data_IF_035268420403
#
_entry.id   IF_035268420403
#
_cell.length_a   1.000
_cell.length_b   1.000
_cell.length_c   1.000
_cell.angle_alpha   90.00
_cell.angle_beta   90.00
_cell.angle_gamma   90.00
#
_symmetry.space_group_name_H-M   'P 1'
#
loop_
_entity.id
_entity.type
_entity.pdbx_description
1 polymer ?
#
# COMPACT_ATOMS: atom_id res chain seq x y z
N UNK A 1 38.59 -29.10 25.19
CA UNK A 1 38.67 -28.15 24.06
C UNK A 1 37.38 -27.52 24.35
N UNK A 2 37.22 -25.64 25.34
CA UNK A 2 36.29 -25.12 26.19
C UNK A 2 36.19 -24.13 24.34
N UNK A 3 34.83 -24.56 23.92
CA UNK A 3 33.99 -23.97 23.12
C UNK A 3 33.85 -22.08 23.50
N UNK A 4 34.53 -21.14 23.03
CA UNK A 4 34.25 -19.83 22.81
C UNK A 4 33.03 -19.75 22.35
N UNK A 5 31.60 -19.96 22.61
CA UNK A 5 30.88 -19.27 22.17
C UNK A 5 30.54 -17.88 22.04
N UNK A 6 30.74 -17.28 20.53
CA UNK A 6 31.25 -15.84 19.78
C UNK A 6 29.58 -15.33 20.94
N UNK A 7 29.29 -14.42 21.62
CA UNK A 7 28.21 -13.66 22.14
C UNK A 7 27.95 -12.50 20.56
N UNK A 8 26.88 -13.04 20.50
CA UNK A 8 26.36 -11.99 19.39
C UNK A 8 26.10 -11.27 19.54
N UNK A 9 26.95 -9.86 19.91
CA UNK A 9 26.67 -8.70 19.76
C UNK A 9 25.70 -7.81 19.52
N UNK A 10 24.66 -7.62 20.38
CA UNK A 10 23.56 -7.21 19.99
C UNK A 10 23.69 -5.77 20.02
N UNK A 11 22.64 -6.02 18.21
CA UNK A 11 23.43 -4.61 17.71
C UNK A 11 22.68 -3.29 18.53
N UNK A 12 23.93 -2.55 18.79
CA UNK A 12 23.77 -1.13 19.00
C UNK A 12 22.77 0.05 18.33
N UNK A 13 22.18 1.00 19.14
CA UNK A 13 21.18 1.95 18.36
C UNK A 13 22.00 2.84 17.51
N UNK A 14 21.83 3.75 16.36
CA UNK A 14 21.96 4.30 15.45
C UNK A 14 23.49 3.95 14.98
N UNK A 15 23.91 2.41 14.91
CA UNK A 15 24.86 1.76 14.24
C UNK A 15 24.80 1.98 12.79
N UNK A 16 25.66 1.99 11.92
CA UNK A 16 25.53 2.04 10.23
C UNK A 16 25.71 0.64 10.11
N UNK A 17 25.84 -0.38 10.68
CA UNK A 17 25.83 -1.95 10.54
C UNK A 17 24.25 -2.39 11.27
N UNK A 18 23.74 -1.83 11.87
CA UNK A 18 22.76 -2.24 12.61
C UNK A 18 21.33 -1.94 11.26
N UNK A 19 20.43 -3.15 11.27
CA UNK A 19 19.37 -3.13 10.55
C UNK A 19 18.24 -2.46 11.08
N UNK A 20 18.60 -2.53 12.55
CA UNK A 20 16.95 -0.97 13.25
C UNK A 20 17.78 0.06 13.37
N UNK A 21 17.52 1.07 13.38
CA UNK A 21 17.86 2.43 13.81
C UNK A 21 18.23 2.48 15.53
N UNK A 22 17.48 2.17 16.39
CA UNK A 22 16.71 1.58 17.61
C UNK A 22 18.04 0.75 18.28
N UNK A 23 18.70 -0.23 17.18
CA UNK A 23 19.23 -1.28 17.71
C UNK A 23 18.30 -2.75 18.10
N UNK A 24 19.29 -3.50 18.68
CA UNK A 24 18.77 -4.85 19.65
C UNK A 24 17.73 -4.79 20.71
N UNK A 25 17.90 -3.59 21.57
CA UNK A 25 17.54 -3.52 22.52
C UNK A 25 17.84 -4.37 23.43
N UNK A 26 19.77 -4.67 23.41
CA UNK A 26 20.63 -5.40 24.55
C UNK A 26 19.71 -7.08 24.08
N UNK A 27 19.60 -7.28 23.30
CA UNK A 27 19.21 -8.54 22.51
C UNK A 27 17.78 -9.22 22.67
N UNK A 28 16.91 -8.17 22.88
CA UNK A 28 15.31 -8.14 23.59
C UNK A 28 14.68 -8.13 22.18
N UNK A 29 14.81 -7.32 21.04
CA UNK A 29 14.69 -7.36 19.94
C UNK A 29 14.35 -8.94 19.87
N UNK A 30 15.27 -9.42 19.11
CA UNK A 30 15.67 -10.68 18.84
C UNK A 30 15.09 -11.94 19.44
N UNK A 31 15.03 -11.77 20.62
CA UNK A 31 14.64 -12.59 21.84
C UNK A 31 12.89 -12.99 21.10
N UNK A 32 12.31 -11.58 21.29
CA UNK A 32 11.12 -11.55 20.69
C UNK A 32 10.71 -12.19 19.25
N UNK A 33 11.97 -11.71 18.37
CA UNK A 33 11.54 -12.27 17.20
C UNK A 33 11.40 -13.92 17.08
N UNK A 34 12.37 -14.29 17.96
CA UNK A 34 12.64 -15.86 18.07
C UNK A 34 10.97 -16.24 18.74
N UNK A 35 10.47 -15.57 19.65
CA UNK A 35 9.28 -16.02 20.20
C UNK A 35 7.77 -15.63 19.24
N UNK A 36 8.06 -14.97 17.94
CA UNK A 36 7.34 -15.20 17.13
C UNK A 36 6.65 -13.70 16.95
N UNK A 37 7.23 -12.34 18.04
CA UNK A 37 7.03 -11.04 17.92
C UNK A 37 7.63 -10.15 17.11
N UNK A 38 7.04 -9.57 15.90
CA UNK A 38 8.61 -8.66 15.18
C UNK A 38 7.77 -6.52 15.28
N UNK A 39 7.95 -6.37 16.15
CA UNK A 39 7.54 -4.83 16.69
C UNK A 39 8.48 -3.57 15.64
N UNK A 40 7.34 -2.64 15.10
CA UNK A 40 7.85 -2.17 13.51
C UNK A 40 7.39 -0.84 14.47
N UNK A 41 8.36 0.32 14.28
CA UNK A 41 8.03 1.68 14.14
C UNK A 41 8.61 2.91 13.38
N UNK A 42 7.96 3.16 12.62
CA UNK A 42 8.63 3.84 10.98
C UNK A 42 8.17 5.26 11.16
N UNK A 43 9.16 5.77 10.99
CA UNK A 43 8.79 7.41 10.10
C UNK A 43 9.15 7.53 8.91
N UNK A 44 8.39 8.52 8.73
CA UNK A 44 8.84 8.93 6.85
C UNK A 44 8.46 10.42 7.17
N UNK A 45 9.36 11.25 7.19
CA UNK A 45 9.01 12.83 6.46
C UNK A 45 9.61 13.52 5.36
N UNK A 46 8.89 14.02 4.65
CA UNK A 46 8.27 14.71 3.41
C UNK A 46 8.81 16.07 3.41
N UNK A 47 9.73 16.63 3.06
CA UNK A 47 9.58 18.08 2.81
C UNK A 47 9.67 18.01 1.06
N UNK A 48 8.78 19.26 0.62
CA UNK A 48 9.04 19.96 -0.30
C UNK A 48 9.14 21.01 -1.01
N UNK A 49 9.44 21.90 -1.86
CA UNK A 49 9.48 23.92 -1.83
C UNK A 49 9.25 23.75 -3.44
N UNK A 50 8.53 24.52 -3.57
CA UNK A 50 8.18 25.18 -4.99
C UNK A 50 9.48 26.22 -5.41
N UNK A 51 10.22 26.10 -6.31
CA UNK A 51 10.89 26.83 -6.68
C UNK A 51 10.67 27.93 -7.67
N UNK A 52 10.11 27.59 -8.56
CA UNK A 52 8.94 28.25 -9.77
C UNK A 52 8.35 27.69 -10.30
N UNK A 53 7.22 28.57 -10.47
CA UNK A 53 5.81 28.21 -11.37
C UNK A 53 4.86 27.76 -10.09
N UNK A 54 4.37 26.65 -10.81
CA UNK A 54 2.40 26.83 -10.07
C UNK A 54 1.34 27.51 -10.30
N UNK A 55 0.58 27.48 -9.70
CA UNK A 55 -0.90 27.89 -10.08
C UNK A 55 -0.52 29.59 -9.70
N UNK A 56 0.37 29.88 -8.61
CA UNK A 56 0.49 31.07 -8.09
C UNK A 56 1.71 32.03 -8.08
N UNK A 57 2.97 31.06 -8.46
CA UNK A 57 4.09 31.27 -8.33
C UNK A 57 4.91 31.64 -7.15
N UNK A 58 3.86 31.11 -6.12
CA UNK A 58 4.43 31.24 -4.63
C UNK A 58 5.73 30.35 -4.45
N UNK A 59 6.98 30.89 -3.95
CA UNK A 59 7.80 30.21 -3.54
C UNK A 59 7.98 29.54 -2.05
N UNK A 60 7.59 28.90 -1.93
CA UNK A 60 7.16 28.40 -0.58
C UNK A 60 7.76 26.17 -0.57
N UNK A 61 7.64 26.08 0.77
CA UNK A 61 8.04 24.49 1.73
C UNK A 61 6.73 24.54 1.91
N UNK A 62 6.11 23.08 2.01
CA UNK A 62 5.71 22.40 2.83
C UNK A 62 6.55 20.90 3.48
N UNK A 63 5.80 20.36 4.53
CA UNK A 63 6.48 19.38 5.50
C UNK A 63 5.06 18.48 5.83
N UNK A 64 5.97 17.31 5.46
CA UNK A 64 4.30 16.21 6.03
C UNK A 64 5.40 15.27 6.16
N UNK A 65 4.69 14.25 7.72
CA UNK A 65 5.20 12.97 8.06
C UNK A 65 4.07 11.73 8.46
N UNK A 66 4.42 10.59 8.25
CA UNK A 66 3.81 9.44 8.70
C UNK A 66 4.45 8.70 9.79
N UNK A 67 3.92 8.49 10.98
CA UNK A 67 4.44 7.69 11.77
C UNK A 67 3.27 5.98 11.49
N UNK A 68 4.20 4.69 11.77
CA UNK A 68 3.16 3.51 11.81
C UNK A 68 4.16 3.04 12.81
N UNK A 69 3.18 2.36 13.98
CA UNK A 69 3.39 1.57 14.99
C UNK A 69 2.41 0.58 14.89
N UNK A 70 3.11 -0.68 14.23
CA UNK A 70 2.52 -1.95 14.10
C UNK A 70 3.36 -3.38 14.85
N UNK A 71 2.73 -4.35 14.73
CA UNK A 71 3.28 -6.04 15.41
C UNK A 71 2.80 -6.84 14.30
N UNK A 72 3.79 -7.54 13.96
CA UNK A 72 3.64 -8.85 13.25
C UNK A 72 3.74 -10.13 14.08
N UNK A 73 3.32 -11.16 14.23
CA UNK A 73 2.89 -12.11 15.22
C UNK A 73 2.69 -13.01 14.33
N UNK A 74 4.21 -14.50 14.71
CA UNK A 74 3.77 -15.77 13.94
C UNK A 74 3.04 -16.55 14.90
N UNK A 75 2.15 -16.82 14.48
CA UNK A 75 0.95 -17.43 15.69
C UNK A 75 1.38 -18.88 15.38
N UNK A 76 2.38 -19.57 14.96
CA UNK A 76 3.01 -20.78 14.75
C UNK A 76 3.56 -20.69 16.08
N UNK A 77 4.74 -19.91 16.56
CA UNK A 77 5.69 -19.78 17.61
C UNK A 77 4.73 -19.57 18.56
N UNK A 78 3.98 -18.51 18.46
CA UNK A 78 2.81 -18.21 20.19
C UNK A 78 2.49 -18.89 20.16
N UNK A 79 1.18 -19.72 19.94
CA UNK A 79 0.09 -20.48 20.21
C UNK A 79 0.04 -21.76 19.58
N UNK A 80 0.85 -22.54 18.72
CA UNK A 80 1.12 -23.79 17.59
C UNK A 80 -0.07 -23.60 16.35
N UNK A 81 -0.13 -22.35 16.55
CA UNK A 81 -1.51 -22.31 15.02
C UNK A 81 -0.60 -22.53 13.49
N UNK A 82 -0.15 -23.78 13.27
CA UNK A 82 0.50 -23.80 11.62
C UNK A 82 0.30 -22.62 10.79
N UNK A 83 1.30 -22.02 10.03
CA UNK A 83 1.36 -21.44 9.05
C UNK A 83 0.16 -20.19 9.17
N UNK A 84 0.15 -19.29 10.91
CA UNK A 84 -0.48 -18.57 10.53
C UNK A 84 0.03 -17.32 11.48
N UNK A 85 -0.71 -16.42 10.59
CA UNK A 85 0.45 -14.91 10.81
C UNK A 85 -1.30 -13.81 11.11
N UNK A 86 -0.83 -12.79 12.56
CA UNK A 86 -1.41 -11.73 12.81
C UNK A 86 -0.80 -10.66 12.25
N UNK A 87 -1.13 -9.81 12.07
CA UNK A 87 -1.29 -8.25 11.96
C UNK A 87 -1.56 -7.12 12.56
N UNK A 88 -1.23 -6.01 13.70
CA UNK A 88 -2.04 -4.96 13.94
C UNK A 88 -0.47 -4.09 12.93
N UNK A 89 -1.40 -2.80 12.75
CA UNK A 89 -1.11 -1.70 12.90
C UNK A 89 -2.06 -0.40 12.64
N UNK A 90 -0.91 0.53 13.34
CA UNK A 90 -2.00 2.05 13.78
C UNK A 90 -0.92 2.79 12.61
N UNK A 91 -1.48 3.86 12.15
CA UNK A 91 -0.63 4.89 11.53
C UNK A 91 -1.17 6.47 11.83
N UNK A 92 -0.47 7.37 11.50
CA UNK A 92 -0.61 9.07 12.10
C UNK A 92 0.21 9.39 11.38
N UNK A 93 -0.86 10.15 10.33
CA UNK A 93 -0.09 11.34 9.23
C UNK A 93 -0.65 13.19 9.66
N UNK A 94 0.29 14.00 9.61
CA UNK A 94 0.63 15.16 10.04
C UNK A 94 0.98 15.90 8.32
N UNK A 95 0.83 17.41 9.19
CA UNK A 95 1.90 18.24 7.55
C UNK A 95 0.65 18.64 6.93
N UNK A 96 1.45 19.28 5.63
CA UNK A 96 0.72 19.96 4.78
C UNK A 96 1.06 19.32 3.52
N UNK A 97 0.85 19.42 2.40
CA UNK A 97 0.70 18.74 1.19
C UNK A 97 1.03 20.39 0.21
N UNK A 98 2.01 20.65 -0.30
CA UNK A 98 2.84 21.71 -1.63
C UNK A 98 1.74 21.56 -2.62
N UNK A 99 1.90 20.66 -3.02
CA UNK A 99 0.92 20.25 -4.61
C UNK A 99 -0.72 20.84 -4.07
N UNK A 100 -1.26 20.15 -3.24
CA UNK A 100 -1.91 20.97 -2.63
C UNK A 100 -2.85 22.59 -2.36
N UNK A 101 -1.38 22.89 -1.75
CA UNK A 101 -1.87 24.05 -0.96
C UNK A 101 -1.02 25.20 -2.04
N UNK A 102 -0.03 24.95 -3.17
CA UNK A 102 0.54 25.86 -3.96
C UNK A 102 0.91 25.87 -5.19
N UNK A 103 0.45 24.29 -5.57
CA UNK A 103 1.57 24.16 -7.08
C UNK A 103 -0.18 23.37 -7.66
N UNK A 104 -1.34 22.99 -7.66
CA UNK A 104 -2.58 22.83 -8.16
C UNK A 104 -3.43 23.51 -8.18
N UNK A 105 -3.74 24.48 -9.33
CA UNK A 105 -4.83 25.28 -9.30
C UNK A 105 -6.18 25.16 -8.70
N UNK A 106 -6.76 25.65 -7.56
CA UNK A 106 -8.23 25.10 -6.94
C UNK A 106 -9.23 24.93 -7.71
N UNK A 107 -9.31 25.14 -9.21
CA UNK A 107 -10.14 25.16 -10.07
C UNK A 107 -10.02 23.58 -10.74
N UNK A 108 -8.57 23.07 -10.87
CA UNK A 108 -8.22 22.01 -11.81
C UNK A 108 -7.57 20.99 -11.01
N UNK A 109 -6.90 21.25 -10.10
CA UNK A 109 -6.33 20.28 -9.17
C UNK A 109 -5.16 20.26 -9.52
N UNK A 110 -4.76 19.39 -9.59
CA UNK A 110 -3.16 18.79 -9.65
C UNK A 110 -3.23 17.22 -10.00
N UNK A 111 -2.38 16.63 -11.19
CA UNK A 111 -2.28 15.13 -11.24
C UNK A 111 -1.86 14.26 -10.29
N UNK A 112 -0.81 14.82 -9.19
CA UNK A 112 -0.04 14.05 -8.82
C UNK A 112 0.20 14.49 -7.22
N UNK A 113 0.82 14.38 -6.10
CA UNK A 113 1.18 14.64 -5.05
C UNK A 113 2.68 14.45 -5.29
N UNK A 114 3.74 16.05 -4.78
CA UNK A 114 5.08 15.85 -4.88
C UNK A 114 5.36 14.96 -3.43
N UNK A 115 3.98 14.78 -2.45
CA UNK A 115 4.32 14.26 -1.11
C UNK A 115 3.54 12.96 -0.55
N UNK A 116 3.83 11.83 -0.73
CA UNK A 116 2.83 10.52 -0.77
C UNK A 116 2.60 10.46 0.23
N UNK A 117 3.07 10.97 1.71
CA UNK A 117 2.49 10.20 2.75
C UNK A 117 1.62 11.02 3.68
N UNK A 118 1.16 12.81 2.75
CA UNK A 118 0.32 13.15 2.99
C UNK A 118 -1.77 12.50 2.24
N UNK A 119 -2.44 12.58 3.33
CA UNK A 119 -3.61 12.53 2.47
C UNK A 119 -4.60 11.32 3.49
N UNK A 120 -5.80 11.50 3.68
CA UNK A 120 -6.65 10.56 4.15
C UNK A 120 -7.23 11.00 5.10
N UNK A 121 -7.00 12.47 5.01
CA UNK A 121 -7.32 13.27 6.72
C UNK A 121 -6.30 13.41 7.68
N UNK A 122 -5.03 13.60 7.54
CA UNK A 122 -4.28 13.79 8.71
C UNK A 122 -4.43 13.10 10.27
N UNK A 123 -4.59 12.25 10.35
CA UNK A 123 -5.33 11.51 11.62
C UNK A 123 -4.44 10.42 11.49
N UNK A 124 -4.88 10.13 13.19
CA UNK A 124 -4.85 8.33 13.38
C UNK A 124 -5.71 7.52 12.68
N UNK A 125 -5.50 6.52 12.05
CA UNK A 125 -6.11 5.23 11.84
C UNK A 125 -5.39 3.86 12.16
N UNK A 126 -6.53 2.50 12.65
CA UNK A 126 -6.07 1.73 12.00
C UNK A 126 -6.33 0.87 10.86
N UNK A 127 -4.78 0.52 10.40
CA UNK A 127 -4.69 0.41 8.84
C UNK A 127 -4.31 -0.93 8.49
N UNK A 128 -3.83 -1.45 9.59
CA UNK A 128 -3.97 -3.27 9.80
C UNK A 128 -4.52 -4.05 10.61
N UNK A 129 -5.33 -5.09 10.76
CA UNK A 129 -5.98 -5.69 11.87
C UNK A 129 -6.24 -6.94 10.77
N UNK A 130 -5.32 -7.86 10.69
CA UNK A 130 -5.81 -9.36 9.93
C UNK A 130 -5.20 -10.34 10.23
N UNK A 131 -5.79 -11.41 10.09
CA UNK A 131 -5.44 -12.69 9.94
C UNK A 131 -4.68 -13.40 8.97
N UNK A 132 -3.41 -13.70 8.77
CA UNK A 132 -3.12 -14.73 7.37
C UNK A 132 -3.18 -16.48 7.93
N UNK A 133 -3.81 -16.89 6.99
CA UNK A 133 -3.20 -18.60 7.18
C UNK A 133 -2.87 -18.75 5.37
N UNK A 134 -1.84 -19.95 5.88
CA UNK A 134 -1.82 -20.72 4.39
C UNK A 134 -1.63 -22.31 4.70
N UNK A 135 -2.41 -23.09 3.51
CA UNK A 135 -2.90 -24.14 3.45
C UNK A 135 -2.07 -25.01 1.97
N UNK A 136 -2.10 -26.17 2.70
CA UNK A 136 -1.53 -26.87 1.53
C UNK A 136 0.25 -26.93 0.94
N UNK A 137 0.97 -26.46 2.26
CA UNK A 137 2.32 -26.55 1.97
C UNK A 137 2.76 -24.98 0.99
N UNK A 138 1.56 -23.86 1.49
CA UNK A 138 1.47 -22.78 1.36
C UNK A 138 1.26 -22.23 -0.26
N UNK A 139 0.57 -23.14 -1.37
CA UNK A 139 -0.19 -22.64 -1.89
C UNK A 139 -1.09 -22.05 -2.33
N UNK A 140 -2.06 -22.20 -1.00
CA UNK A 140 -3.05 -21.42 -0.78
C UNK A 140 -3.10 -20.35 0.24
N UNK A 141 -3.29 -19.26 0.18
CA UNK A 141 -2.84 -18.43 1.15
C UNK A 141 -4.39 -17.62 1.59
N UNK A 142 -4.89 -17.26 2.63
CA UNK A 142 -6.11 -16.62 2.82
C UNK A 142 -5.68 -15.71 4.05
N UNK A 143 -6.22 -14.48 3.18
CA UNK A 143 -6.04 -13.10 5.00
C UNK A 143 -7.53 -12.57 4.91
N UNK A 144 -7.72 -12.46 5.64
CA UNK A 144 -9.17 -11.81 6.13
C UNK A 144 -9.04 -10.88 7.97
N UNK A 145 -9.57 -9.87 6.99
CA UNK A 145 -9.23 -8.89 8.38
C UNK A 145 -10.00 -7.20 7.87
N UNK A 146 -9.12 -6.14 8.89
CA UNK A 146 -9.30 -4.75 8.15
C UNK A 146 -7.57 -4.87 7.36
N UNK A 147 -7.86 -3.94 5.96
CA UNK A 147 -6.51 -4.00 5.06
C UNK A 147 -7.26 -3.16 4.19
N UNK A 148 -5.95 -2.25 3.30
CA UNK A 148 -6.63 -1.68 2.13
C UNK A 148 -6.02 -2.81 0.73
N UNK A 149 -6.81 -2.44 -0.43
CA UNK A 149 -6.97 -3.10 -1.11
C UNK A 149 -5.07 -2.56 -2.22
N UNK A 150 -4.66 -1.70 -1.72
CA UNK A 150 -3.12 -1.57 -2.63
C UNK A 150 -2.25 -2.43 -1.86
N UNK A 151 -2.52 -3.02 -0.45
CA UNK A 151 -1.61 -3.89 -0.05
C UNK A 151 -1.17 -5.14 -0.90
N UNK A 152 -2.67 -5.83 -1.88
CA UNK A 152 -2.12 -6.90 -2.35
C UNK A 152 -2.40 -6.78 -3.91
N UNK A 153 -2.98 -6.24 -4.40
CA UNK A 153 -3.15 -6.02 -5.64
C UNK A 153 -3.23 -4.69 -6.09
N UNK A 154 -2.76 -4.65 -7.54
CA UNK A 154 -2.29 -3.48 -8.05
C UNK A 154 -0.71 -2.60 -7.54
N UNK A 155 0.15 -4.00 -7.15
CA UNK A 155 1.26 -3.42 -5.71
C UNK A 155 2.16 -2.79 -7.11
N UNK A 156 2.92 -1.72 -6.77
CA UNK A 156 3.71 -0.96 -7.06
C UNK A 156 4.67 -0.17 -6.23
N UNK A 157 5.98 0.05 -6.66
CA UNK A 157 7.37 0.99 -5.96
C UNK A 157 6.84 1.75 -5.56
N UNK A 158 7.17 2.09 -4.15
CA UNK A 158 7.33 3.62 -3.42
C UNK A 158 8.40 3.71 -3.23
N UNK A 159 9.46 4.01 -4.74
CA UNK A 159 10.55 4.27 -4.31
C UNK A 159 11.12 6.28 -4.21
N UNK A 160 9.87 6.57 -4.62
CA UNK A 160 9.84 8.16 -5.20
C UNK A 160 8.59 8.80 -4.07
N UNK A 161 9.03 9.62 -3.58
CA UNK A 161 8.55 10.37 -3.21
C UNK A 161 6.98 11.15 -3.34
N UNK A 162 7.29 11.18 -5.21
CA UNK A 162 5.90 11.45 -5.81
C UNK A 162 4.79 10.25 -6.28
N UNK A 163 3.94 10.46 -5.85
CA UNK A 163 2.52 9.78 -5.60
C UNK A 163 2.17 9.23 -6.96
N UNK A 164 2.81 9.48 -7.91
CA UNK A 164 2.43 9.06 -9.24
C UNK A 164 3.54 7.84 -9.52
N UNK A 165 4.63 7.90 -8.44
CA UNK A 165 5.25 6.60 -8.62
C UNK A 165 5.02 5.92 -7.65
N UNK A 166 4.47 5.93 -6.74
CA UNK A 166 4.26 5.03 -5.33
C UNK A 166 2.63 4.55 -5.20
N UNK A 167 3.12 3.31 -4.74
CA UNK A 167 1.89 2.28 -4.97
C UNK A 167 1.10 2.19 -5.39
N UNK A 168 -0.36 1.60 -5.07
CA UNK A 168 -1.13 1.38 -5.61
C UNK A 168 -1.71 2.26 -6.81
N UNK A 169 -2.04 2.33 -8.01
CA UNK A 169 -2.56 3.92 -8.71
C UNK A 169 -3.73 3.39 -9.18
N UNK A 170 -4.36 2.52 -8.85
CA UNK A 170 -5.67 2.84 -8.66
C UNK A 170 -6.74 3.41 -7.86
N UNK A 171 -6.00 3.40 -6.85
CA UNK A 171 -6.44 4.14 -5.29
C UNK A 171 -5.91 5.54 -5.74
N UNK A 172 -5.21 6.10 -6.25
CA UNK A 172 -4.73 7.31 -6.91
C UNK A 172 -5.29 7.95 -7.80
N UNK A 173 -6.43 6.79 -8.63
CA UNK A 173 -7.66 7.93 -9.88
C UNK A 173 -8.78 7.46 -9.49
N UNK A 174 -9.32 6.22 -8.81
CA UNK A 174 -10.35 5.66 -8.41
C UNK A 174 -10.45 6.15 -6.78
N UNK A 175 -10.01 6.85 -6.09
CA UNK A 175 -9.96 6.65 -4.39
C UNK A 175 -11.23 7.12 -3.91
N UNK A 176 -12.24 6.71 -4.49
CA UNK A 176 -13.66 6.92 -3.95
C UNK A 176 -14.18 5.37 -3.78
N UNK A 177 -13.09 4.35 -4.69
CA UNK A 177 -14.00 3.15 -4.58
C UNK A 177 -12.73 2.24 -4.22
N UNK A 178 -11.55 2.90 -4.48
CA UNK A 178 -10.25 2.06 -4.31
C UNK A 178 -9.58 2.38 -2.85
N UNK A 179 -9.57 2.13 -1.81
CA UNK A 179 -8.73 2.68 -0.70
C UNK A 179 -7.41 2.28 -0.07
N UNK A 180 -6.57 3.14 -0.83
CA UNK A 180 -4.54 2.62 -0.03
C UNK A 180 -4.50 3.28 0.78
N UNK A 181 -3.78 2.59 1.13
CA UNK A 181 -2.81 2.71 2.70
C UNK A 181 -2.79 4.30 3.17
N UNK A 182 -2.90 4.73 4.42
CA UNK A 182 -3.50 4.33 5.78
C UNK A 182 -4.86 4.17 6.15
N UNK A 183 -5.72 3.80 5.10
CA UNK A 183 -7.20 3.98 5.06
C UNK A 183 -7.50 2.08 5.32
N UNK A 184 -8.28 1.16 5.89
CA UNK A 184 -8.48 0.30 5.78
C UNK A 184 -10.08 -0.18 6.05
N UNK A 185 -10.65 -1.38 5.20
CA UNK A 185 -11.93 -1.59 5.77
C UNK A 185 -12.24 -3.21 5.80
N UNK A 186 -12.96 -3.43 5.92
CA UNK A 186 -13.28 -5.34 5.81
C UNK A 186 -13.12 -6.25 4.89
N UNK A 187 -11.89 -7.01 4.86
CA UNK A 187 -11.95 -7.79 4.01
C UNK A 187 -11.78 -9.28 3.63
N UNK A 188 -11.64 -10.26 2.76
CA UNK A 188 -11.19 -11.29 2.37
C UNK A 188 -10.09 -11.45 1.09
N UNK A 189 -9.30 -11.81 1.47
CA UNK A 189 -8.49 -12.09 0.09
C UNK A 189 -7.50 -13.66 -0.07
N UNK A 190 -7.79 -14.33 -1.10
CA UNK A 190 -7.55 -15.70 -1.64
C UNK A 190 -6.65 -15.53 -2.22
N UNK A 191 -5.18 -16.11 -2.12
CA UNK A 191 -4.10 -16.08 -3.40
C UNK A 191 -3.64 -18.09 -3.36
N UNK A 192 -3.52 -18.17 -5.02
CA UNK A 192 -3.47 -19.53 -4.92
C UNK A 192 -2.29 -19.83 -5.91
N UNK A 193 -1.23 -20.10 -5.47
CA UNK A 193 0.10 -20.21 -6.23
C UNK A 193 -0.15 -21.90 -7.35
N UNK A 194 -0.40 -21.56 -8.36
CA UNK A 194 -1.02 -22.99 -9.24
C UNK A 194 0.08 -23.41 -10.06
N UNK A 195 1.39 -22.51 -10.15
CA UNK A 195 3.11 -23.09 -10.64
C UNK A 195 4.12 -22.49 -10.13
N UNK A 196 5.07 -22.48 -10.17
CA UNK A 196 6.39 -22.26 -9.42
C UNK A 196 6.53 -20.70 -9.22
N UNK A 197 6.04 -20.04 -10.70
CA UNK A 197 6.30 -18.94 -10.88
C UNK A 197 4.71 -17.73 -11.24
N UNK A 198 3.73 -18.63 -10.91
CA UNK A 198 2.74 -17.83 -11.25
C UNK A 198 1.72 -18.01 -10.09
N UNK A 199 0.72 -17.25 -10.14
CA UNK A 199 -0.10 -17.39 -8.94
C UNK A 199 -1.55 -16.12 -9.44
N UNK A 200 -2.53 -16.53 -8.70
CA UNK A 200 -3.66 -15.89 -8.93
C UNK A 200 -4.49 -15.64 -7.78
N UNK A 201 -4.96 -14.25 -7.54
CA UNK A 201 -5.59 -13.95 -6.17
C UNK A 201 -7.09 -12.97 -6.30
N UNK A 202 -7.68 -13.21 -5.47
CA UNK A 202 -9.42 -12.62 -5.63
C UNK A 202 -9.31 -12.28 -4.26
N UNK A 203 -10.26 -11.29 -4.04
CA UNK A 203 -10.55 -10.15 -2.94
C UNK A 203 -12.16 -10.11 -2.81
N UNK A 204 -12.51 -9.98 -1.61
CA UNK A 204 -13.82 -8.92 -1.14
C UNK A 204 -13.62 -7.75 -0.29
N UNK A 205 -14.00 -6.76 -0.81
CA UNK A 205 -13.70 -5.51 -0.17
C UNK A 205 -14.79 -4.61 0.36
N UNK A 206 -15.08 -4.05 1.83
CA UNK A 206 -16.13 -3.36 1.93
C UNK A 206 -15.75 -1.87 1.09
N UNK A 207 -17.03 -2.02 1.05
CA UNK A 207 -17.02 0.05 0.03
C UNK A 207 -18.02 0.57 1.22
N UNK A 208 -16.98 1.53 1.56
CA UNK A 208 -17.60 2.17 3.23
C UNK A 208 -16.74 3.57 2.78
N UNK A 209 -17.72 4.43 1.91
CA UNK A 209 -16.72 5.44 2.21
C UNK A 209 -16.83 6.57 3.48
N UNK A 210 -17.37 5.67 4.70
CA UNK A 210 -17.17 6.92 5.79
C UNK A 210 -15.79 6.19 6.69
N UNK A 211 -15.03 5.27 6.35
CA UNK A 211 -14.24 4.93 6.62
C UNK A 211 -12.89 6.01 5.92
N UNK A 212 -13.48 6.90 5.09
CA UNK A 212 -12.18 8.19 4.15
C UNK A 212 -12.12 9.13 5.75
N UNK A 213 -13.80 9.08 6.48
CA UNK A 213 -13.76 10.30 7.81
C UNK A 213 -12.46 10.47 8.23
N UNK A 214 -12.11 11.71 8.83
CA UNK A 214 -11.07 11.56 9.66
C UNK A 214 -11.57 11.17 11.29
N UNK A 215 -12.85 11.61 11.73
CA UNK A 215 -12.88 11.03 12.69
C UNK A 215 -13.66 9.23 12.83
N UNK A 216 -13.67 8.66 11.55
CA UNK A 216 -13.86 7.17 11.65
C UNK A 216 -12.02 6.18 11.42
N UNK A 217 -11.25 6.74 11.69
CA UNK A 217 -9.96 5.73 11.51
C UNK A 217 -9.93 4.87 12.37
N UNK A 218 -10.73 4.70 13.60
CA UNK A 218 -10.33 3.42 13.89
C UNK A 218 -12.07 2.71 14.20
N UNK A 219 -12.78 3.09 13.34
CA UNK A 219 -14.24 2.30 13.13
C UNK A 219 -14.07 1.13 12.84
N UNK A 220 -15.02 0.20 13.09
CA UNK A 220 -15.00 -1.62 13.36
C UNK A 220 -16.36 -1.47 12.99
N UNK A 221 -17.98 -0.68 13.02
CA UNK A 221 -18.80 -1.22 12.28
C UNK A 221 -19.18 -0.87 10.95
N UNK A 222 -19.87 -2.00 10.30
CA UNK A 222 -20.29 -1.90 9.03
C UNK A 222 -21.53 -0.50 8.44
N UNK A 223 -21.51 0.23 9.47
CA UNK A 223 -22.65 1.09 9.01
C UNK A 223 -22.08 2.16 7.84
N UNK A 224 -22.54 2.29 7.45
CA UNK A 224 -22.72 3.24 5.88
C UNK A 224 -21.99 2.39 4.77
N UNK A 225 -21.95 0.71 4.90
CA UNK A 225 -21.47 0.09 3.84
C UNK A 225 -22.19 0.32 2.25
N UNK A 226 -21.61 0.21 1.21
CA UNK A 226 -22.67 1.35 -0.06
C UNK A 226 -22.66 -0.44 -0.85
N UNK A 227 -21.60 -1.28 -0.49
CA UNK A 227 -21.09 -1.83 -1.58
C UNK A 227 -19.83 -3.06 -1.62
N UNK A 228 -19.50 -3.57 -2.66
CA UNK A 228 -18.46 -4.64 -2.19
C UNK A 228 -17.36 -4.01 -3.43
N UNK A 229 -16.26 -4.16 -3.51
CA UNK A 229 -15.33 -3.81 -4.53
C UNK A 229 -14.55 -5.35 -4.39
N UNK A 230 -14.49 -5.76 -5.44
CA UNK A 230 -14.11 -7.23 -6.01
C UNK A 230 -12.69 -7.58 -7.19
N UNK A 231 -11.71 -7.02 -6.47
CA UNK A 231 -10.56 -7.42 -7.13
C UNK A 231 -10.24 -9.08 -7.84
N UNK A 232 -9.36 -9.21 -9.57
CA UNK A 232 -8.75 -10.38 -9.18
C UNK A 232 -7.57 -9.91 -10.26
N UNK A 233 -6.52 -10.94 -9.95
CA UNK A 233 -5.29 -10.37 -10.62
C UNK A 233 -4.29 -11.45 -10.67
N UNK A 234 -4.11 -11.61 -11.37
CA UNK A 234 -2.90 -13.03 -12.13
C UNK A 234 -1.62 -12.29 -12.32
N UNK A 235 -0.31 -13.17 -11.42
CA UNK A 235 0.76 -12.18 -11.19
C UNK A 235 2.19 -13.61 -12.07
N UNK A 236 2.52 -13.08 -12.20
CA UNK A 236 4.18 -13.88 -12.82
C UNK A 236 5.26 -13.04 -12.48
N UNK A 237 6.13 -14.11 -11.52
CA UNK A 237 7.28 -13.73 -11.31
C UNK A 237 8.36 -14.30 -11.58
N UNK A 238 9.02 -14.29 -12.97
CA UNK A 238 9.74 -14.86 -13.46
C UNK A 238 11.24 -14.83 -12.97
N UNK A 239 12.01 -15.50 -13.14
CA UNK A 239 13.55 -14.98 -13.36
C UNK A 239 13.89 -15.06 -14.72
N UNK A 240 14.83 -13.80 -15.09
CA UNK A 240 15.28 -13.70 -16.32
C UNK A 240 17.13 -13.72 -16.45
N UNK A 241 16.82 -14.40 -17.64
CA UNK A 241 18.51 -14.37 -18.22
C UNK A 241 19.38 -15.24 -17.07
N UNK A 242 20.85 -15.08 -17.65
CA UNK A 242 21.59 -15.82 -17.12
C UNK A 242 22.31 -15.86 -15.57
N UNK A 243 22.12 -14.15 -15.33
CA UNK A 243 21.90 -14.23 -13.53
C UNK A 243 20.57 -14.05 -13.13
N UNK A 244 19.79 -14.67 -13.33
CA UNK A 244 18.40 -14.91 -12.76
C UNK A 244 17.77 -13.51 -12.23
N UNK A 245 17.69 -12.58 -13.17
CA UNK A 245 17.42 -11.28 -11.91
C UNK A 245 15.80 -11.36 -12.17
N UNK A 246 15.38 -10.99 -10.97
CA UNK A 246 13.32 -11.05 -10.57
C UNK A 246 12.71 -10.25 -11.49
N UNK A 247 11.63 -10.60 -12.03
CA UNK A 247 11.12 -9.92 -12.84
C UNK A 247 9.39 -10.14 -11.47
N UNK A 248 8.19 -9.08 -11.97
CA UNK A 248 7.18 -9.14 -11.43
C UNK A 248 6.01 -8.25 -12.71
N UNK A 249 5.04 -9.63 -12.86
CA UNK A 249 4.02 -9.05 -14.05
C UNK A 249 2.96 -9.22 -13.48
N UNK A 250 1.52 -8.18 -13.68
CA UNK A 250 0.92 -8.15 -12.97
C UNK A 250 -0.50 -7.37 -13.88
N UNK A 251 -1.38 -8.21 -14.06
CA UNK A 251 -2.84 -8.55 -15.01
C UNK A 251 -3.80 -8.44 -14.24
N UNK A 252 -4.29 -7.38 -13.62
CA UNK A 252 -5.80 -7.31 -12.95
C UNK A 252 -6.94 -6.45 -13.49
N UNK A 253 -8.14 -7.05 -12.57
CA UNK A 253 -9.70 -6.80 -13.23
C UNK A 253 -10.10 -6.41 -11.85
N UNK A 254 -11.29 -5.04 -11.54
CA UNK A 254 -11.90 -4.63 -10.51
C UNK A 254 -13.27 -4.41 -11.01
N UNK A 255 -14.31 -5.04 -9.97
CA UNK A 255 -15.61 -5.08 -9.78
C UNK A 255 -16.18 -4.20 -9.13
N UNK A 256 -16.77 -3.07 -8.89
CA UNK A 256 -17.36 -2.56 -7.56
C UNK A 256 -18.97 -2.55 -7.83
N UNK A 257 -19.18 -2.85 -6.49
CA UNK A 257 -20.92 -2.81 -6.76
C UNK A 257 -22.17 -1.34 -5.85
N UNK A 258 -20.84 -1.07 -5.39
CA UNK A 258 -20.78 0.69 -4.84
C UNK A 258 -21.50 1.67 -6.20
N UNK A 259 -22.56 2.01 -6.25
CA UNK A 259 -23.11 3.51 -7.06
C UNK A 259 -21.35 4.41 -6.87
N UNK A 260 -21.27 5.27 -7.90
CA UNK A 260 -20.44 5.69 -8.11
C UNK A 260 -20.96 6.86 -9.43
N UNK A 261 -20.75 8.02 -9.27
CA UNK A 261 -20.72 9.27 -10.11
C UNK A 261 -19.59 8.81 -11.50
N UNK A 262 -20.45 8.93 -12.75
CA UNK A 262 -20.08 9.23 -13.84
C UNK A 262 -19.07 9.90 -14.28
N UNK A 263 -17.93 9.36 -14.56
CA UNK A 263 -16.38 10.41 -14.83
C UNK A 263 -16.69 11.61 -15.87
N UNK A 264 -17.62 11.43 -16.46
CA UNK A 264 -18.03 12.22 -18.29
C UNK A 264 -19.46 12.50 -18.08
N UNK A 265 -20.61 11.94 -17.87
CA UNK A 265 -21.93 12.45 -18.18
C UNK A 265 -22.41 13.14 -16.86
N UNK A 266 -23.68 13.69 -17.55
CA UNK A 266 -24.50 14.88 -16.38
C UNK A 266 -25.28 13.62 -15.94
N UNK A 267 -26.72 14.10 -15.67
CA UNK A 267 -27.75 13.47 -15.91
C UNK A 267 -29.00 13.06 -16.84
N UNK A 268 -28.37 14.48 -17.96
CA UNK A 268 -29.37 14.38 -19.08
C UNK A 268 -28.32 13.85 -19.84
N UNK A 269 -26.92 13.01 -19.75
CA UNK A 269 -26.06 12.28 -20.70
C UNK A 269 -25.14 13.65 -21.64
N UNK A 270 -24.93 14.57 -21.31
CA UNK A 270 -24.15 15.85 -21.64
C UNK A 270 -23.14 15.71 -20.87
N UNK A 271 -21.95 16.19 -21.59
CA UNK A 271 -20.61 16.43 -20.81
C UNK A 271 -20.75 17.76 -19.71
N UNK A 272 -20.81 16.80 -18.29
CA UNK A 272 -20.84 17.34 -17.24
C UNK A 272 -19.84 18.84 -16.90
N UNK A 273 -18.40 18.46 -17.53
CA UNK A 273 -17.77 19.91 -17.45
C UNK A 273 -17.80 21.69 -18.09
N UNK A 274 -19.53 21.16 -19.27
CA UNK A 274 -19.79 22.06 -19.93
C UNK A 274 -21.38 22.27 -19.31
N UNK A 275 -21.91 21.82 -18.52
CA UNK A 275 -23.78 21.98 -18.25
C UNK A 275 -22.81 22.50 -16.45
N UNK A 276 -22.16 21.61 -15.87
CA UNK A 276 -22.33 22.03 -14.67
C UNK A 276 -23.38 21.27 -13.88
N UNK A 277 -23.96 20.77 -14.25
CA UNK A 277 -25.32 19.48 -13.75
C UNK A 277 -24.69 18.31 -12.56
N UNK A 278 -25.42 17.69 -11.95
CA UNK A 278 -24.68 16.53 -11.40
C UNK A 278 -24.37 15.82 -12.33
N UNK A 279 -23.43 14.74 -11.77
CA UNK A 279 -22.78 13.74 -12.56
C UNK A 279 -23.81 12.79 -12.13
N UNK A 280 -24.16 11.70 -13.81
CA UNK A 280 -24.86 10.69 -13.80
C UNK A 280 -24.30 9.64 -12.90
N UNK A 281 -25.60 9.11 -12.16
CA UNK A 281 -24.60 7.86 -11.17
C UNK A 281 -25.12 6.86 -11.59
N UNK A 282 -23.71 5.97 -12.01
CA UNK A 282 -23.60 4.41 -12.39
C UNK A 282 -23.89 3.74 -10.89
N UNK A 283 -24.50 2.49 -11.26
CA UNK A 283 -25.01 1.19 -10.26
C UNK A 283 -23.41 0.55 -9.91
N UNK A 284 -22.57 0.54 -10.92
CA UNK A 284 -21.15 -0.69 -10.91
C UNK A 284 -20.45 0.73 -11.47
N UNK A 285 -19.41 0.31 -11.11
CA UNK A 285 -17.66 0.65 -11.57
C UNK A 285 -16.46 -0.12 -11.85
N UNK A 286 -16.20 -0.34 -12.97
CA UNK A 286 -15.13 -1.66 -13.01
C UNK A 286 -14.14 -0.84 -13.97
N UNK A 287 -12.94 -1.44 -13.73
CA UNK A 287 -11.60 -1.04 -14.19
C UNK A 287 -10.35 -2.17 -14.48
N UNK A 288 -8.96 -2.09 -14.64
CA UNK A 288 -8.14 -2.93 -14.75
C UNK A 288 -6.83 -2.16 -15.05
N UNK A 289 -5.97 -3.15 -15.02
CA UNK A 289 -4.47 -2.94 -15.08
C UNK A 289 -3.58 -4.00 -14.92
N UNK A 290 -2.46 -3.10 -15.86
CA UNK A 290 -1.05 -4.21 -16.03
C UNK A 290 0.26 -3.35 -15.12
N UNK A 291 0.77 -4.29 -14.52
CA UNK A 291 2.13 -3.76 -13.85
C UNK A 291 2.87 -4.84 -14.35
N UNK A 292 4.29 -4.12 -14.92
CA UNK A 292 5.50 -4.65 -15.39
C UNK A 292 6.46 -4.10 -14.64
N UNK A 293 7.45 -5.21 -13.75
CA UNK A 293 8.72 -5.00 -13.12
C UNK A 293 9.84 -5.82 -13.69
N UNK A 294 11.05 -5.43 -14.02
CA UNK A 294 11.99 -6.40 -14.31
C UNK A 294 13.52 -5.48 -14.22
N UNK A 295 14.10 -6.18 -13.10
CA UNK A 295 15.35 -6.13 -12.70
C UNK A 295 16.10 -6.35 -14.05
N UNK A 296 17.07 -5.27 -14.73
CA UNK A 296 17.93 -5.54 -16.30
C UNK A 296 19.38 -5.82 -15.50
N UNK A 297 19.75 -5.31 -14.64
CA UNK A 297 21.21 -5.45 -14.29
C UNK A 297 21.39 -6.07 -12.69
N UNK A 298 22.43 -6.73 -12.64
CA UNK A 298 23.12 -7.11 -11.03
C UNK A 298 24.54 -6.00 -10.99
N UNK A 299 24.90 -6.03 -9.58
CA UNK A 299 25.94 -5.24 -9.39
C UNK A 299 27.09 -6.52 -9.16
N UNK A 300 28.13 -6.97 -10.11
CA UNK A 300 28.74 -8.39 -9.57
C UNK A 300 28.07 -9.27 -9.24
N UNK A 301 27.15 -9.75 -9.82
CA UNK A 301 26.24 -11.10 -9.82
C UNK A 301 25.74 -10.72 -8.49
N UNK A 302 25.24 -9.64 -7.82
CA UNK A 302 24.57 -9.57 -6.51
C UNK A 302 23.16 -8.79 -7.33
N UNK A 303 22.07 -10.11 -7.57
CA UNK A 303 20.59 -9.36 -7.88
C UNK A 303 19.93 -8.45 -6.75
N UNK A 304 20.57 -8.33 -5.14
CA UNK A 304 20.01 -7.22 -4.28
C UNK A 304 20.36 -5.99 -5.04
N UNK A 305 21.49 -5.31 -5.80
CA UNK A 305 21.63 -4.50 -6.44
C UNK A 305 21.55 -4.65 -8.06
N UNK A 306 21.43 -3.50 -8.10
CA UNK A 306 21.08 -3.20 -10.12
C UNK A 306 20.03 -2.34 -10.58
N UNK A 307 19.99 -1.90 -11.74
CA UNK A 307 18.77 -1.13 -12.30
C UNK A 307 17.03 -2.06 -12.46
N UNK A 308 16.21 -1.68 -12.21
CA UNK A 308 15.12 -2.13 -12.45
C UNK A 308 14.31 -1.31 -13.21
N UNK A 309 13.29 -1.72 -14.38
CA UNK A 309 12.13 -0.63 -14.63
C UNK A 309 11.17 -1.65 -14.18
N UNK A 310 10.36 -0.48 -14.52
CA UNK A 310 9.06 -0.67 -14.40
C UNK A 310 8.08 0.45 -14.75
N UNK A 311 6.83 -0.14 -14.82
CA UNK A 311 5.72 0.50 -15.52
C UNK A 311 4.30 -0.01 -14.96
N UNK A 312 2.96 0.89 -14.78
CA UNK A 312 1.93 0.62 -14.15
C UNK A 312 0.91 1.54 -15.48
N UNK A 313 -0.05 0.53 -16.17
CA UNK A 313 -1.53 1.28 -17.11
C UNK A 313 -2.21 1.04 -15.92
N UNK A 314 -3.45 1.80 -15.76
CA UNK A 314 -4.48 1.78 -15.20
C UNK A 314 -5.44 2.17 -16.32
N UNK A 315 -6.82 1.71 -16.25
CA UNK A 315 -7.71 2.21 -16.81
C UNK A 315 -9.16 1.68 -15.84
N UNK A 316 -10.15 3.09 -15.67
CA UNK A 316 -10.92 3.25 -14.98
C UNK A 316 -12.44 3.37 -15.99
#
# INVERSE_FOLDING_TARGET
ALGLGSAAHAAEAFSPNSKWMLGDWGGKRTELLEKGYDFKLEYVGEAAANLDGGYDDDKTGRYTDQFALGVHMDLEKILGWKATEFQFTVTERNGKNLSNDRIGDPRAGHISSVQEVWGRGQTWRLTQLWLKQQYFDGALDVKFGRFGEGEDFNSFPCDFQNLAFCGSQVGNWAGSIWYNWPVSQWALRVKYNFAPDWYVQVGAYEQNPSNLETGNGFKMSGSGTKGALLPVELIWQPKVGAEQLPGEYRLGYYYSTAKADDVYDDVDGQPQGLTGNDFKSRGSKHGWWVVAQQQVTSHNGDASRGLSLFANLTVH
#
